data_IF_433301265720
#
_entry.id   IF_433301265720
#
_cell.length_a   1.000
_cell.length_b   1.000
_cell.length_c   1.000
_cell.angle_alpha   90.00
_cell.angle_beta   90.00
_cell.angle_gamma   90.00
#
_symmetry.space_group_name_H-M   'P 1'
#
loop_
_entity.id
_entity.type
_entity.pdbx_description
1 polymer ?
#
# COMPACT_ATOMS: atom_id res chain seq x y z
N UNK A 1 -0.21 13.79 13.42
CA UNK A 1 -1.20 12.77 12.69
C UNK A 1 -0.45 11.36 12.37
N UNK A 2 -1.38 10.63 12.30
CA UNK A 2 -0.30 8.59 12.30
C UNK A 2 -0.94 8.29 10.60
N UNK A 3 -1.75 8.43 10.14
CA UNK A 3 -2.07 8.02 8.65
C UNK A 3 -1.44 7.68 7.96
N UNK A 4 -0.31 8.96 7.67
CA UNK A 4 0.46 9.08 6.73
C UNK A 4 1.95 8.26 7.00
N UNK A 5 1.94 8.37 8.30
CA UNK A 5 3.22 7.10 8.60
C UNK A 5 2.68 5.82 8.57
N UNK A 6 1.40 5.77 9.14
CA UNK A 6 0.61 4.06 9.39
C UNK A 6 0.91 3.76 7.44
N UNK A 7 0.29 4.29 6.10
CA UNK A 7 0.20 4.58 5.19
C UNK A 7 1.97 4.11 4.61
N UNK A 8 2.92 4.94 4.75
CA UNK A 8 4.26 4.47 4.88
C UNK A 8 4.80 3.50 5.40
N UNK A 9 4.41 2.74 6.61
CA UNK A 9 4.70 1.59 7.49
C UNK A 9 3.97 0.01 6.54
N UNK A 10 2.62 0.54 5.67
CA UNK A 10 2.08 -0.59 5.44
C UNK A 10 2.45 -0.69 3.87
N UNK A 11 3.41 -0.09 3.17
CA UNK A 11 3.95 0.03 2.28
C UNK A 11 2.55 0.79 0.63
N UNK A 12 2.15 1.27 1.43
CA UNK A 12 0.72 2.39 1.10
C UNK A 12 1.20 3.89 0.22
N UNK A 13 0.34 4.38 -0.59
CA UNK A 13 0.71 5.76 -1.08
C UNK A 13 0.23 6.82 0.24
N UNK A 14 0.23 7.96 -0.63
CA UNK A 14 -0.03 8.91 0.12
C UNK A 14 -1.28 9.52 0.03
N UNK A 15 -2.22 8.46 -0.72
CA UNK A 15 -3.54 8.40 -0.76
C UNK A 15 -4.33 7.59 -0.50
N UNK A 16 -3.45 6.80 0.17
CA UNK A 16 -3.84 5.06 1.04
C UNK A 16 -4.28 3.59 0.17
N UNK A 17 -3.32 4.29 -1.02
CA UNK A 17 -3.58 2.96 -1.98
C UNK A 17 -2.18 1.97 -1.84
N UNK A 18 -2.19 0.80 -1.72
CA UNK A 18 -0.76 -0.06 -1.74
C UNK A 18 0.00 0.06 -2.87
N UNK A 19 0.65 0.28 -2.53
CA UNK A 19 1.90 0.13 -4.25
C UNK A 19 2.15 -1.01 -4.76
N UNK A 20 2.41 -0.97 -5.41
CA UNK A 20 2.73 -2.71 -7.23
C UNK A 20 3.00 -3.31 -6.36
N UNK A 21 4.28 -3.28 -5.80
CA UNK A 21 5.17 -4.01 -5.06
C UNK A 21 4.32 -4.65 -3.60
N UNK A 22 3.74 -3.74 -3.06
CA UNK A 22 2.56 -4.20 -2.05
C UNK A 22 1.20 -5.48 -2.45
N UNK A 23 0.85 -4.71 -3.99
CA UNK A 23 -0.13 -5.97 -4.06
C UNK A 23 0.45 -7.39 -4.85
N UNK A 24 2.07 -7.09 -5.64
CA UNK A 24 2.54 -8.46 -5.77
C UNK A 24 2.65 -8.97 -4.33
N UNK A 25 3.36 -8.69 -3.32
CA UNK A 25 3.23 -9.43 -1.78
C UNK A 25 2.49 -9.86 -1.59
N UNK A 26 0.96 -9.25 -1.31
CA UNK A 26 0.12 -9.86 -1.25
C UNK A 26 -0.52 -10.94 -2.22
N UNK A 27 0.21 -10.94 -3.27
CA UNK A 27 -0.39 -11.40 -4.46
C UNK A 27 -2.42 -11.16 -5.08
N UNK A 28 -2.15 -9.90 -4.50
CA UNK A 28 -3.68 -8.80 -5.37
C UNK A 28 -3.04 -8.45 -6.45
N UNK A 29 -1.96 -8.50 -7.28
CA UNK A 29 -1.74 -7.49 -8.43
C UNK A 29 -2.52 -8.16 -10.06
N UNK A 30 -3.16 -8.97 -9.63
CA UNK A 30 -4.26 -9.68 -10.62
C UNK A 30 -5.21 -9.49 -11.03
N UNK A 31 -6.27 -8.19 -9.68
CA UNK A 31 -7.52 -8.08 -9.46
C UNK A 31 -7.73 -6.74 -9.04
N UNK A 32 -6.52 -5.70 -8.75
CA UNK A 32 -6.10 -4.16 -9.60
C UNK A 32 -6.35 -3.37 -10.87
#
# INVERSE_FOLDING_TARGET
EILPKYYKLRGWDEKGYPTEEKLKELGLDKYY
#
